data_IF_197855315384
#
_entry.id   IF_197855315384
#
_cell.length_a   1.000
_cell.length_b   1.000
_cell.length_c   1.000
_cell.angle_alpha   90.00
_cell.angle_beta   90.00
_cell.angle_gamma   90.00
#
_symmetry.space_group_name_H-M   'P 1'
#
loop_
_entity.id
_entity.type
_entity.pdbx_description
1 polymer ?
#
# COMPACT_ATOMS: atom_id res chain seq x y z
N UNK A 1 -2.50 9.27 22.71
CA UNK A 1 -1.66 10.63 21.87
C UNK A 1 -2.15 11.34 20.55
N UNK A 2 -2.30 12.49 20.82
CA UNK A 2 -3.27 12.95 19.50
C UNK A 2 -2.05 13.07 18.39
N UNK A 3 -2.98 13.12 17.31
CA UNK A 3 -2.50 13.40 15.85
C UNK A 3 -0.87 14.47 15.65
N UNK A 4 -1.05 15.56 16.34
CA UNK A 4 -0.73 16.80 16.09
C UNK A 4 0.83 16.71 17.19
N UNK A 5 0.62 15.64 17.92
CA UNK A 5 2.24 15.66 18.62
C UNK A 5 2.88 13.82 18.00
N UNK A 6 2.69 13.96 16.79
CA UNK A 6 3.20 12.93 16.49
C UNK A 6 4.23 13.58 15.04
N UNK A 7 5.86 13.00 15.57
CA UNK A 7 6.58 13.04 14.46
C UNK A 7 6.10 12.72 13.37
N UNK A 8 5.07 13.22 11.72
CA UNK A 8 4.88 11.98 10.94
C UNK A 8 6.36 11.91 9.82
N UNK A 9 7.15 13.41 10.45
CA UNK A 9 8.75 13.05 9.68
C UNK A 9 9.43 11.62 10.23
N UNK A 10 9.45 11.54 11.19
CA UNK A 10 9.70 9.75 11.50
C UNK A 10 9.05 9.03 10.97
N UNK A 11 7.93 9.25 11.65
CA UNK A 11 7.08 7.94 10.90
C UNK A 11 7.53 7.66 9.27
N UNK A 12 6.77 8.49 7.97
CA UNK A 12 7.34 8.32 7.50
C UNK A 12 8.66 7.84 6.97
N UNK A 13 9.64 8.04 7.71
CA UNK A 13 11.72 8.00 7.78
C UNK A 13 11.11 6.07 8.12
N UNK A 14 10.08 6.39 9.05
CA UNK A 14 10.52 4.76 9.45
C UNK A 14 10.00 3.41 8.45
N UNK A 15 9.11 4.12 7.48
CA UNK A 15 8.47 3.31 6.83
C UNK A 15 9.14 3.28 5.30
N UNK A 16 9.89 4.37 5.01
CA UNK A 16 11.13 4.22 3.63
C UNK A 16 11.85 3.51 4.42
N UNK A 17 12.37 3.42 5.43
CA UNK A 17 13.88 2.72 5.72
C UNK A 17 14.22 1.39 4.98
N UNK A 18 15.24 1.01 4.45
CA UNK A 18 15.60 -0.01 4.05
C UNK A 18 14.77 -0.43 2.84
N UNK A 19 14.34 0.29 1.91
CA UNK A 19 13.52 -0.16 0.75
C UNK A 19 14.61 -0.19 -0.54
N UNK A 20 15.76 -0.47 -0.02
CA UNK A 20 16.94 -0.25 -1.51
C UNK A 20 16.38 0.48 -2.89
N UNK A 21 16.36 -0.35 -3.37
CA UNK A 21 16.19 0.50 -5.09
C UNK A 21 14.94 0.85 -5.31
N UNK A 22 13.51 0.23 -4.55
CA UNK A 22 12.28 0.46 -4.34
C UNK A 22 11.88 1.90 -3.53
N UNK A 23 12.66 2.74 -3.02
CA UNK A 23 12.78 3.91 -2.24
C UNK A 23 11.83 4.88 -3.09
N UNK A 24 12.09 5.07 -4.61
CA UNK A 24 11.27 5.70 -5.13
C UNK A 24 9.77 5.48 -5.65
N UNK A 25 9.16 4.71 -5.01
CA UNK A 25 7.79 4.14 -5.23
C UNK A 25 7.01 3.78 -4.03
N UNK A 26 7.54 4.51 -3.03
CA UNK A 26 6.91 5.33 -1.58
C UNK A 26 6.76 6.48 -1.99
N UNK A 27 5.26 6.33 -1.56
CA UNK A 27 4.74 7.84 -1.39
C UNK A 27 4.55 8.23 -0.55
N UNK A 28 5.21 9.61 -0.28
CA UNK A 28 4.96 10.37 1.11
C UNK A 28 3.56 11.44 1.25
N UNK A 29 2.94 11.46 0.12
CA UNK A 29 1.46 12.64 -0.06
C UNK A 29 0.83 11.87 1.47
N UNK A 30 0.47 10.84 1.63
CA UNK A 30 0.00 10.10 3.05
C UNK A 30 0.25 11.49 4.44
N UNK A 31 1.62 11.51 4.73
CA UNK A 31 1.88 11.99 5.77
C UNK A 31 2.36 13.67 5.36
N UNK A 32 2.13 14.09 4.25
CA UNK A 32 2.44 15.45 4.48
C UNK A 32 0.94 15.76 4.23
N UNK A 33 0.20 15.25 3.78
CA UNK A 33 -1.33 15.75 4.13
C UNK A 33 -1.92 15.62 5.28
N UNK A 34 -1.24 15.09 6.39
CA UNK A 34 -1.87 14.78 7.71
C UNK A 34 -1.20 15.84 8.39
N UNK A 35 -0.29 16.75 8.08
CA UNK A 35 1.06 17.95 8.47
C UNK A 35 -0.58 19.13 8.50
N UNK A 36 -1.76 18.89 8.07
CA UNK A 36 -2.76 19.80 7.88
C UNK A 36 -3.98 19.71 8.18
N UNK A 37 -4.06 18.66 8.45
CA UNK A 37 -5.44 17.33 8.66
C UNK A 37 -5.69 17.77 10.43
N UNK A 38 -7.42 17.49 10.51
CA UNK A 38 -7.84 18.00 11.75
C UNK A 38 -7.23 16.75 13.11
N UNK A 39 -6.61 17.94 14.00
CA UNK A 39 -6.30 17.30 15.29
C UNK A 39 -7.37 16.02 15.51
N UNK A 40 -6.87 14.91 15.94
CA UNK A 40 -7.77 14.06 17.00
C UNK A 40 -7.03 13.08 17.64
N UNK A 41 -7.83 12.65 18.57
CA UNK A 41 -6.42 11.09 19.19
C UNK A 41 -6.85 9.63 18.54
N UNK A 42 -5.56 9.32 18.34
CA UNK A 42 -5.40 8.35 17.92
C UNK A 42 -5.42 7.35 19.14
N UNK A 43 -5.94 5.98 18.48
CA UNK A 43 -6.76 5.19 19.47
C UNK A 43 -5.26 4.35 19.33
N UNK A 44 -5.02 3.34 20.62
CA UNK A 44 -4.01 2.47 20.78
C UNK A 44 -4.67 1.31 20.23
N UNK A 45 -3.45 0.46 19.08
CA UNK A 45 -3.92 -0.34 18.23
C UNK A 45 -3.43 -1.90 18.91
N UNK A 46 -4.37 -2.62 19.81
CA UNK A 46 -3.96 -3.62 20.87
C UNK A 46 -4.05 -5.10 19.35
N UNK A 47 -4.46 -4.81 18.53
CA UNK A 47 -4.33 -6.18 17.83
C UNK A 47 -4.14 -5.58 16.03
N UNK A 48 -3.09 -6.48 15.08
CA UNK A 48 -3.23 -6.11 14.19
C UNK A 48 -3.70 -7.47 13.24
N UNK A 49 -5.08 -7.66 12.60
CA UNK A 49 -5.84 -8.38 12.41
C UNK A 49 -5.58 -8.34 10.91
N UNK A 50 -5.39 -9.11 10.25
CA UNK A 50 -5.43 -9.27 8.77
C UNK A 50 -6.21 -10.54 7.93
N UNK A 51 -6.46 -10.94 6.57
CA UNK A 51 -6.86 -11.99 6.20
C UNK A 51 -5.71 -13.07 5.77
N UNK A 52 -5.81 -13.98 6.84
CA UNK A 52 -4.39 -14.99 6.73
C UNK A 52 -4.60 -16.01 5.53
N UNK A 53 -5.94 -15.91 5.03
CA UNK A 53 -5.54 -16.69 3.20
C UNK A 53 -4.56 -15.75 2.17
N UNK A 54 -5.15 -14.09 2.40
CA UNK A 54 -3.85 -13.68 1.45
C UNK A 54 -2.62 -13.28 2.47
N UNK A 55 -2.17 -13.48 3.53
CA UNK A 55 -1.28 -13.58 3.96
C UNK A 55 -0.45 -15.05 3.81
N UNK A 56 -0.82 -16.17 3.87
CA UNK A 56 -0.29 -17.41 3.28
C UNK A 56 0.01 -17.35 1.58
N UNK A 57 -0.79 -16.98 0.77
CA UNK A 57 -0.50 -16.30 -0.40
C UNK A 57 0.66 -15.65 -0.37
N UNK A 58 0.49 -14.69 0.21
CA UNK A 58 1.75 -13.85 -0.10
C UNK A 58 2.95 -14.14 0.22
N UNK A 59 2.98 -14.72 1.32
CA UNK A 59 4.44 -15.68 1.92
C UNK A 59 4.79 -16.62 1.04
N UNK A 60 4.11 -17.52 0.46
CA UNK A 60 4.43 -18.62 -0.60
C UNK A 60 4.75 -18.02 -1.88
N UNK A 61 4.15 -16.76 -2.24
CA UNK A 61 4.28 -16.07 -3.58
C UNK A 61 5.57 -15.43 -3.32
N UNK A 62 6.46 -15.14 -2.16
CA UNK A 62 7.35 -13.82 -2.04
C UNK A 62 8.77 -14.98 -1.80
N UNK A 63 8.86 -14.89 -3.43
CA UNK A 63 10.51 -15.48 -3.81
C UNK A 63 11.54 -14.15 -4.30
N UNK A 64 12.68 -15.11 -4.28
CA UNK A 64 13.56 -14.04 -5.31
C UNK A 64 13.86 -13.85 -6.79
N UNK A 65 12.69 -14.17 -7.53
CA UNK A 65 12.72 -14.12 -8.71
C UNK A 65 10.81 -13.38 -9.01
N UNK A 66 10.27 -13.38 -8.56
CA UNK A 66 8.57 -13.15 -8.13
C UNK A 66 8.41 -11.74 -7.48
N UNK A 67 8.04 -10.40 -8.13
CA UNK A 67 7.90 -9.00 -7.38
C UNK A 67 6.21 -9.36 -7.18
N UNK A 68 5.90 -9.00 -6.24
CA UNK A 68 4.41 -9.42 -5.55
C UNK A 68 3.49 -7.47 -5.98
N UNK A 69 3.02 -7.65 -6.55
CA UNK A 69 1.97 -6.55 -5.84
C UNK A 69 0.42 -6.77 -5.16
N UNK A 70 0.01 -6.23 -4.04
CA UNK A 70 -0.88 -6.61 -3.41
C UNK A 70 -1.95 -5.47 -3.98
N UNK A 71 -3.39 -5.39 -3.99
CA UNK A 71 -4.24 -4.61 -4.39
C UNK A 71 -5.40 -4.89 -3.99
N UNK A 72 -5.51 -4.63 -2.38
CA UNK A 72 -6.64 -4.67 -1.33
C UNK A 72 -6.88 -3.49 -0.61
N UNK A 73 -8.02 -3.80 0.14
CA UNK A 73 -8.09 -2.27 1.29
C UNK A 73 -7.42 -1.91 2.15
N UNK A 74 -7.43 -0.67 1.91
CA UNK A 74 -6.58 0.15 2.72
C UNK A 74 -6.10 -0.24 4.23
N UNK A 75 -7.22 -0.60 4.68
CA UNK A 75 -7.27 -1.25 6.09
C UNK A 75 -6.27 -2.25 6.36
N UNK A 76 -6.63 -2.96 5.01
CA UNK A 76 -6.01 -4.69 5.34
C UNK A 76 -4.75 -4.68 4.79
N UNK A 77 -3.98 -3.66 4.00
CA UNK A 77 -2.70 -3.60 3.46
C UNK A 77 -1.89 -3.02 4.33
N UNK A 78 -2.62 -2.32 5.04
CA UNK A 78 -0.98 -1.55 5.96
C UNK A 78 -1.43 -2.76 7.31
N UNK A 79 -2.18 -3.46 7.87
CA UNK A 79 -1.62 -4.46 8.59
C UNK A 79 -1.16 -5.95 7.95
N UNK A 80 -1.45 -6.02 7.01
CA UNK A 80 0.13 -6.98 5.80
C UNK A 80 1.04 -6.34 6.03
N UNK A 81 1.13 -4.80 6.12
CA UNK A 81 2.49 -4.75 6.05
C UNK A 81 3.34 -4.55 7.21
N UNK A 82 2.51 -4.63 8.54
CA UNK A 82 2.61 -4.55 9.88
C UNK A 82 3.43 -5.74 9.75
N UNK A 83 2.71 -7.33 9.66
CA UNK A 83 3.40 -8.13 9.83
C UNK A 83 4.04 -9.04 9.23
N UNK A 84 4.26 -8.66 7.87
CA UNK A 84 4.94 -9.23 6.63
C UNK A 84 6.43 -8.12 7.02
N UNK A 85 6.41 -7.31 7.79
CA UNK A 85 7.72 -6.72 8.22
C UNK A 85 7.93 -7.32 9.55
N UNK A 86 7.34 -7.33 10.42
CA UNK A 86 7.80 -7.66 12.06
C UNK A 86 7.92 -9.19 12.04
N UNK A 87 7.12 -10.19 11.25
CA UNK A 87 7.05 -11.57 11.76
C UNK A 87 7.48 -12.38 10.42
N UNK A 88 7.93 -11.69 8.93
CA UNK A 88 7.80 -12.53 7.75
C UNK A 88 9.45 -11.77 7.18
N UNK A 89 10.25 -10.59 7.63
CA UNK A 89 11.49 -10.15 7.19
C UNK A 89 10.77 -9.95 5.92
N UNK A 90 9.95 -9.29 5.11
CA UNK A 90 9.39 -8.81 4.26
C UNK A 90 9.29 -6.93 4.03
N UNK A 91 9.78 -6.93 3.48
CA UNK A 91 9.72 -4.92 3.06
C UNK A 91 8.35 -4.96 2.55
N UNK A 92 7.40 -4.37 3.01
CA UNK A 92 6.09 -3.39 2.64
C UNK A 92 7.01 -2.29 1.82
N UNK A 93 6.69 -2.08 0.69
CA UNK A 93 6.82 -0.84 -0.35
C UNK A 93 5.44 -0.03 -0.24
N UNK A 94 5.02 0.67 0.90
CA UNK A 94 3.47 1.42 0.53
C UNK A 94 3.37 2.25 -0.36
N UNK A 95 2.22 2.15 -1.34
CA UNK A 95 2.61 2.94 -2.49
C UNK A 95 1.03 2.82 -2.74
N UNK A 96 1.03 4.49 -1.87
CA UNK A 96 -0.04 4.75 -1.32
C UNK A 96 -0.39 6.64 -1.29
N UNK A 97 -0.32 7.02 -2.49
CA UNK A 97 -0.91 7.90 -3.00
C UNK A 97 -2.03 8.85 -2.83
N UNK A 98 -2.98 8.28 -1.61
CA UNK A 98 -3.69 9.25 -0.85
C UNK A 98 -3.42 10.86 -0.47
N UNK A 99 -4.23 11.68 -0.63
CA UNK A 99 -4.52 12.71 0.16
C UNK A 99 -5.26 12.42 1.70
N UNK A 100 -5.13 12.32 2.54
CA UNK A 100 -5.77 12.92 3.69
C UNK A 100 -6.82 14.13 3.92
N UNK A 101 -7.79 14.02 4.06
CA UNK A 101 -8.54 15.41 4.01
C UNK A 101 -10.38 14.87 5.06
N UNK A 102 -10.23 15.52 6.05
CA UNK A 102 -11.76 15.81 6.76
C UNK A 102 -12.54 15.64 5.86
N UNK A 103 -13.18 16.12 4.67
CA UNK A 103 -13.89 15.75 3.60
C UNK A 103 -13.83 15.16 2.22
N UNK A 104 -12.80 13.79 2.51
CA UNK A 104 -11.85 13.67 1.87
C UNK A 104 -12.97 11.83 1.58
N UNK A 105 -13.26 11.34 0.37
CA UNK A 105 -14.16 10.44 0.56
C UNK A 105 -12.75 8.90 0.01
N UNK A 106 -11.82 8.96 0.03
CA UNK A 106 -11.17 8.13 0.68
C UNK A 106 -10.18 8.44 1.67
N UNK A 107 -9.65 7.06 2.25
CA UNK A 107 -9.13 7.60 3.55
C UNK A 107 -10.06 7.77 4.86
N UNK A 108 -9.52 7.52 5.88
CA UNK A 108 -10.05 7.70 7.53
C UNK A 108 -9.47 8.20 8.34
N UNK A 109 -10.27 7.95 9.08
CA UNK A 109 -8.81 8.00 10.72
C UNK A 109 -8.87 7.01 11.12
N UNK A 110 -9.35 5.59 10.88
CA UNK A 110 -9.21 4.69 11.22
C UNK A 110 -7.63 4.00 10.13
N UNK A 111 -7.85 4.51 9.35
CA UNK A 111 -6.77 4.24 7.93
C UNK A 111 -5.37 4.88 9.03
N UNK A 112 -5.51 5.98 9.69
CA UNK A 112 -4.51 7.09 9.79
C UNK A 112 -3.73 6.86 11.32
N UNK A 113 -4.61 5.95 12.00
CA UNK A 113 -4.76 5.64 13.17
C UNK A 113 -3.43 4.42 13.07
N UNK A 114 -3.57 3.08 12.09
CA UNK A 114 -2.69 1.84 11.66
C UNK A 114 -1.92 2.67 11.27
N UNK A 115 -1.78 3.48 10.02
CA UNK A 115 -0.59 3.96 9.43
C UNK A 115 0.25 4.82 10.51
N UNK A 116 -0.24 5.40 11.37
CA UNK A 116 0.78 6.10 12.27
C UNK A 116 1.52 4.73 13.35
N UNK A 117 0.18 4.08 14.27
CA UNK A 117 0.42 2.69 15.14
C UNK A 117 1.40 2.22 14.32
N UNK A 118 1.15 1.23 13.51
CA UNK A 118 1.66 0.32 12.51
C UNK A 118 3.35 0.64 12.33
N UNK A 119 3.41 2.31 11.94
CA UNK A 119 4.62 2.39 11.42
C UNK A 119 5.65 2.50 12.60
N UNK A 120 5.30 3.21 14.21
CA UNK A 120 5.62 3.22 15.21
C UNK A 120 6.21 2.32 16.01
N UNK A 121 5.88 1.09 15.40
CA UNK A 121 6.04 -0.58 16.28
C UNK A 121 6.69 -1.37 15.27
N UNK A 122 7.07 -0.63 13.67
CA UNK A 122 7.85 -1.12 12.93
C UNK A 122 9.58 -1.60 13.59
N UNK A 123 9.45 -3.10 13.02
CA UNK A 123 11.41 -3.64 13.91
C UNK A 123 11.89 -2.73 12.55
N UNK A 124 13.01 -2.92 12.85
CA UNK A 124 14.42 -2.83 11.61
C UNK A 124 14.82 -3.73 11.18
N UNK A 125 13.90 -4.05 9.97
CA UNK A 125 15.18 -5.65 9.35
C UNK A 125 15.99 -4.93 8.04
N UNK A 126 16.52 -6.08 7.54
CA UNK A 126 17.64 -6.08 6.43
C UNK A 126 17.21 -7.28 5.93
N UNK A 127 16.14 -7.20 4.25
CA UNK A 127 16.49 -8.52 3.92
C UNK A 127 15.94 -7.96 2.12
N UNK A 128 16.14 -8.48 1.19
CA UNK A 128 15.80 -8.53 0.15
C UNK A 128 14.59 -8.92 -0.71
N UNK A 129 13.86 -9.07 0.29
CA UNK A 129 12.24 -9.68 -0.30
C UNK A 129 11.36 -7.74 0.40
N UNK A 130 10.65 -7.89 -1.03
CA UNK A 130 10.14 -7.25 -1.24
C UNK A 130 8.67 -7.10 -1.62
N UNK A 131 7.40 -6.52 -1.19
CA UNK A 131 6.20 -6.26 -1.98
C UNK A 131 5.71 -5.00 -1.82
N UNK A 132 5.20 -4.98 -3.12
CA UNK A 132 4.32 -3.42 -3.38
C UNK A 132 2.89 -3.45 -2.37
N UNK A 133 2.36 -2.51 -1.91
CA UNK A 133 0.99 -2.39 -1.57
C UNK A 133 0.56 -1.47 -2.01
N UNK A 134 -0.89 -1.24 -2.55
CA UNK A 134 -1.75 -0.91 -3.30
C UNK A 134 -2.90 -0.83 -2.90
N UNK A 135 -4.02 0.77 -2.35
CA UNK A 135 -4.95 0.43 -1.72
C UNK A 135 -5.74 0.21 -2.97
N UNK A 136 -6.71 -0.93 -2.61
CA UNK A 136 -7.89 -1.39 -4.14
C UNK A 136 -8.94 -0.32 -3.70
N UNK A 137 -8.68 0.27 -3.11
CA UNK A 137 -10.15 1.36 -2.69
C UNK A 137 -9.70 2.84 -3.11
N UNK A 138 -8.36 3.32 -3.64
CA UNK A 138 -7.92 4.27 -4.23
C UNK A 138 -8.92 5.74 -5.34
N UNK A 139 -9.76 4.52 -5.90
CA UNK A 139 -11.08 5.42 -6.49
C UNK A 139 -12.03 3.88 -6.66
N UNK A 140 -13.66 4.32 -7.09
CA UNK A 140 -14.80 3.91 -7.00
C UNK A 140 -15.53 3.66 -8.32
N UNK A 141 -15.74 3.36 -9.23
CA UNK A 141 -16.44 4.03 -10.64
C UNK A 141 -17.67 3.66 -10.36
N UNK A 142 -18.35 3.70 -9.46
CA UNK A 142 -19.79 3.29 -8.90
C UNK A 142 -20.40 4.27 -8.58
N UNK A 143 -19.35 5.63 -7.71
CA UNK A 143 -20.10 6.72 -7.28
C UNK A 143 -21.17 7.45 -8.01
N UNK A 144 -22.19 7.79 -7.55
CA UNK A 144 -22.58 8.64 -8.73
C UNK A 144 -22.44 10.09 -8.06
N UNK A 145 -22.61 11.16 -8.93
CA UNK A 145 -22.34 12.97 -8.22
C UNK A 145 -23.34 13.30 -7.37
N UNK A 146 -24.11 12.41 -6.96
CA UNK A 146 -25.09 12.76 -5.63
C UNK A 146 -24.09 12.10 -4.09
N UNK A 147 -23.24 11.52 -4.56
CA UNK A 147 -22.99 10.32 -3.44
C UNK A 147 -21.82 11.59 -2.67
N UNK A 148 -21.41 12.66 -3.72
CA UNK A 148 -20.09 13.66 -3.84
C UNK A 148 -20.47 14.79 -3.16
N UNK A 149 -21.47 15.60 -3.46
CA UNK A 149 -22.72 16.87 -2.82
C UNK A 149 -21.41 17.88 -2.00
N UNK A 150 -21.34 17.00 -0.67
CA UNK A 150 -20.56 17.47 0.16
C UNK A 150 -18.93 17.44 0.82
N UNK A 151 -18.23 16.36 -0.26
CA UNK A 151 -17.06 15.85 -0.21
C UNK A 151 -16.36 15.88 -1.24
N UNK A 152 -14.92 16.31 -0.87
CA UNK A 152 -13.81 16.55 -1.41
C UNK A 152 -13.54 15.04 -1.79
N UNK A 153 -13.57 15.11 -3.33
CA UNK A 153 -13.03 13.92 -4.34
C UNK A 153 -11.40 13.97 -4.71
N UNK A 154 -11.27 13.01 -3.51
CA UNK A 154 -9.36 12.61 -3.23
C UNK A 154 -8.91 11.14 -4.07
N UNK A 155 -9.96 11.18 -4.76
CA UNK A 155 -9.67 9.94 -5.51
C UNK A 155 -8.42 10.09 -6.50
N UNK A 156 -7.74 8.34 -6.55
CA UNK A 156 -6.39 8.64 -7.31
C UNK A 156 -6.46 7.41 -8.28
N UNK A 157 -5.39 7.83 -9.90
CA UNK A 157 -5.45 6.42 -10.36
C UNK A 157 -4.03 6.14 -9.59
N UNK A 158 -3.44 4.83 -10.45
CA UNK A 158 -1.70 4.68 -10.55
C UNK A 158 -1.76 5.32 -11.98
N UNK A 159 -0.22 5.55 -12.24
CA UNK A 159 0.24 5.74 -13.46
C UNK A 159 1.55 4.71 -13.61
N UNK A 160 2.39 5.27 -14.77
CA UNK A 160 3.02 4.25 -15.26
C UNK A 160 4.78 4.63 -14.34
N UNK A 161 4.76 5.72 -13.87
CA UNK A 161 5.75 6.34 -12.64
C UNK A 161 5.15 5.91 -11.08
N UNK A 162 4.20 5.19 -11.29
CA UNK A 162 4.12 4.55 -9.77
C UNK A 162 4.69 2.89 -9.55
N UNK A 163 4.50 2.69 -10.46
CA UNK A 163 5.37 1.03 -10.75
C UNK A 163 6.52 0.46 -11.21
N UNK A 164 7.03 -0.03 -11.29
CA UNK A 164 8.55 -0.59 -11.40
C UNK A 164 8.54 -1.07 -12.99
N UNK A 165 9.06 -0.34 -14.03
CA UNK A 165 8.79 -1.01 -15.14
C UNK A 165 10.00 -2.30 -15.42
N UNK A 166 9.33 -2.96 -16.69
CA UNK A 166 9.99 -4.22 -16.71
C UNK A 166 11.86 -4.56 -16.41
N UNK A 167 12.22 -3.46 -17.30
CA UNK A 167 13.48 -3.44 -17.17
C UNK A 167 14.34 -2.79 -15.89
N UNK A 168 13.40 -2.54 -14.89
CA UNK A 168 14.05 -2.31 -13.58
C UNK A 168 13.89 -3.75 -12.60
N UNK A 169 12.53 -4.41 -12.92
CA UNK A 169 12.49 -5.67 -12.58
C UNK A 169 13.23 -6.72 -12.89
N UNK A 170 13.96 -6.65 -14.29
CA UNK A 170 14.63 -7.54 -14.51
C UNK A 170 16.06 -7.28 -14.23
N UNK A 171 16.38 -6.23 -14.03
CA UNK A 171 17.80 -5.37 -13.54
C UNK A 171 17.83 -6.10 -12.12
N UNK A 172 16.88 -6.26 -10.87
CA UNK A 172 16.93 -6.58 -9.66
C UNK A 172 16.80 -8.00 -9.66
N UNK A 173 16.06 -8.82 -11.06
CA UNK A 173 16.38 -10.57 -10.92
C UNK A 173 15.16 -11.20 -10.79
N UNK A 174 14.14 -10.08 -11.14
CA UNK A 174 12.49 -10.37 -11.27
C UNK A 174 12.57 -10.96 -12.61
N UNK A 175 11.80 -12.02 -12.55
CA UNK A 175 11.35 -12.73 -13.37
C UNK A 175 9.58 -13.23 -14.36
N UNK A 176 8.95 -12.74 -12.81
CA UNK A 176 7.90 -12.65 -13.13
C UNK A 176 6.81 -11.99 -12.01
N UNK A 177 5.93 -11.36 -12.12
CA UNK A 177 5.48 -10.49 -10.81
C UNK A 177 3.53 -11.35 -10.73
N UNK A 178 3.72 -11.66 -9.59
CA UNK A 178 2.29 -12.02 -9.24
C UNK A 178 1.46 -10.76 -8.16
N UNK A 179 0.05 -10.55 -8.83
CA UNK A 179 -1.15 -9.54 -8.48
C UNK A 179 -1.76 -10.47 -7.88
N UNK A 180 -1.84 -9.66 -6.61
CA UNK A 180 -3.10 -10.33 -5.59
C UNK A 180 -3.96 -9.29 -5.67
N UNK A 181 -5.24 -9.41 -5.59
CA UNK A 181 -6.28 -8.36 -5.99
C UNK A 181 -7.74 -8.88 -5.22
N UNK A 182 -8.65 -8.12 -4.38
CA UNK A 182 -9.82 -9.01 -3.62
C UNK A 182 -10.63 -9.52 -4.80
N UNK A 183 -10.64 -8.47 -5.75
CA UNK A 183 -12.33 -8.59 -7.20
C UNK A 183 -11.66 -8.25 -8.60
N UNK A 184 -11.99 -7.09 -9.57
CA UNK A 184 -11.54 -7.37 -10.52
C UNK A 184 -10.43 -6.06 -10.55
N UNK A 185 -9.55 -6.15 -11.18
CA UNK A 185 -8.20 -5.69 -11.82
C UNK A 185 -9.09 -4.46 -11.78
N UNK A 186 -8.48 -3.09 -10.85
CA UNK A 186 -8.88 -2.10 -11.24
C UNK A 186 -8.22 -1.22 -13.10
N UNK A 187 -8.86 -0.71 -14.01
CA UNK A 187 -8.66 -0.24 -15.35
C UNK A 187 -6.88 0.32 -15.10
N UNK A 188 -6.65 1.01 -14.24
CA UNK A 188 -5.35 1.71 -14.00
C UNK A 188 -4.38 0.58 -13.86
N UNK A 189 -4.19 -0.35 -13.28
CA UNK A 189 -3.70 -1.61 -12.86
C UNK A 189 -3.62 -2.97 -14.20
N UNK A 190 -4.59 -2.53 -14.59
CA UNK A 190 -4.34 -3.35 -16.08
C UNK A 190 -4.20 -2.99 -16.96
N UNK A 191 -3.87 -1.75 -17.10
CA UNK A 191 -3.53 -1.08 -17.83
C UNK A 191 -1.82 -1.15 -17.87
N UNK A 192 -0.68 -1.41 -16.79
CA UNK A 192 0.06 -1.53 -16.39
C UNK A 192 0.22 -3.52 -16.62
N UNK A 193 -0.44 -4.26 -16.35
CA UNK A 193 -0.05 -5.71 -16.20
C UNK A 193 -0.33 -5.83 -17.95
N UNK A 194 -0.96 -4.88 -18.94
CA UNK A 194 -1.15 -5.34 -20.31
C UNK A 194 0.54 -4.59 -21.02
N UNK A 195 0.53 -3.99 -20.70
CA UNK A 195 2.31 -2.94 -20.84
C UNK A 195 3.54 -4.23 -20.58
N UNK A 196 3.56 -4.76 -19.43
CA UNK A 196 4.22 -5.89 -18.63
C UNK A 196 4.81 -6.60 -19.33
N UNK A 197 3.48 -7.62 -19.41
CA UNK A 197 3.26 -9.04 -19.71
C UNK A 197 3.83 -9.35 -21.08
N UNK A 198 4.06 -8.06 -22.01
CA UNK A 198 4.87 -8.41 -22.92
C UNK A 198 6.37 -8.92 -22.86
N UNK A 199 6.83 -8.55 -21.82
CA UNK A 199 8.40 -8.66 -21.36
C UNK A 199 8.99 -9.46 -19.84
N UNK A 200 7.45 -9.89 -19.05
CA UNK A 200 7.61 -10.46 -17.75
C UNK A 200 6.38 -11.08 -17.62
N UNK A 201 6.63 -12.27 -17.24
CA UNK A 201 5.15 -13.07 -16.48
C UNK A 201 4.66 -12.56 -15.69
N UNK A 202 2.98 -12.57 -15.85
CA UNK A 202 2.21 -11.78 -14.94
C UNK A 202 1.43 -12.72 -14.89
N UNK A 203 0.55 -12.94 -13.13
CA UNK A 203 0.05 -14.02 -12.45
C UNK A 203 -1.07 -13.40 -11.43
N UNK A 204 -2.33 -13.29 -11.73
CA UNK A 204 -3.29 -12.71 -11.24
C UNK A 204 -3.70 -13.73 -10.24
N UNK A 205 -4.28 -13.18 -8.62
CA UNK A 205 -4.58 -14.22 -7.76
C UNK A 205 -5.82 -13.49 -7.54
N UNK A 206 -6.74 -14.12 -6.86
CA UNK A 206 -7.71 -13.36 -6.84
C UNK A 206 -8.02 -14.28 -5.03
N UNK A 207 -8.73 -12.86 -4.62
CA UNK A 207 -8.88 -13.58 -2.80
C UNK A 207 -9.92 -12.94 -2.21
N UNK A 208 -10.61 -13.91 -1.77
CA UNK A 208 -12.35 -13.55 -1.05
C UNK A 208 -11.88 -12.65 0.02
N UNK A 209 -12.93 -11.25 -0.47
CA UNK A 209 -13.02 -10.34 0.73
C UNK A 209 -13.68 -10.65 1.76
#
# INVERSE_FOLDING_TARGET
MYLQDIDLRKVYRIWKSNLGPFQGFFRSTPFVSLQTYDNFILKEENTCQCNQGALNIIVENCSENNFLIVDLPIDEILNLAFLLNNEYFIKPILNINLLFHPFGIIGTKENINKLINNGLNLKKISTEKFIMLIPYDRYNDNWKSDDLKDKLNNQYGISDDDLPSADILKILGYTKITILTINKIKDDLQDYINCINEDIEVEVIKVRG
#
